data_IF_421929872202
#
_entry.id   IF_421929872202
#
_cell.length_a   1.000
_cell.length_b   1.000
_cell.length_c   1.000
_cell.angle_alpha   90.00
_cell.angle_beta   90.00
_cell.angle_gamma   90.00
#
_symmetry.space_group_name_H-M   'P 1'
#
loop_
_entity.id
_entity.type
_entity.pdbx_description
1 polymer ?
#
# COMPACT_ATOMS: atom_id res chain seq x y z
N UNK A 1 -15.87 -19.12 15.22
CA UNK A 1 -17.48 -17.75 15.33
C UNK A 1 -16.78 -17.11 13.74
N UNK A 2 -17.48 -17.00 13.36
CA UNK A 2 -17.39 -15.92 11.64
C UNK A 2 -17.10 -14.51 12.50
N UNK A 3 -16.01 -14.12 12.27
CA UNK A 3 -15.25 -12.52 12.40
C UNK A 3 -16.58 -11.65 11.96
N UNK A 4 -17.09 -10.87 12.60
CA UNK A 4 -17.34 -9.63 11.76
C UNK A 4 -17.19 -8.96 11.34
N UNK A 5 -17.72 -8.87 9.96
CA UNK A 5 -17.20 -8.14 8.99
C UNK A 5 -17.11 -6.61 9.18
N UNK A 6 -15.59 -6.45 9.31
CA UNK A 6 -14.80 -4.67 8.88
C UNK A 6 -14.69 -4.18 7.43
N UNK A 7 -14.86 -3.23 7.05
CA UNK A 7 -13.99 -2.41 6.51
C UNK A 7 -13.95 -0.93 6.36
N UNK A 8 -12.59 -0.85 5.77
CA UNK A 8 -11.88 0.66 6.48
C UNK A 8 -12.39 1.56 5.10
N UNK A 9 -12.71 2.67 5.90
CA UNK A 9 -12.99 3.79 4.76
C UNK A 9 -11.79 4.22 4.11
N UNK A 10 -12.04 4.89 2.87
CA UNK A 10 -11.26 5.53 2.01
C UNK A 10 -11.09 6.81 2.42
N UNK A 11 -11.70 7.45 2.68
CA UNK A 11 -11.49 8.84 2.90
C UNK A 11 -12.29 9.40 4.70
N UNK A 12 -11.76 9.69 5.47
CA UNK A 12 -11.87 10.61 6.54
C UNK A 12 -13.32 10.79 6.67
N UNK A 13 -13.89 11.15 6.08
CA UNK A 13 -15.20 11.60 5.51
C UNK A 13 -16.71 10.22 5.48
N UNK A 14 -15.84 9.33 5.08
CA UNK A 14 -16.53 8.07 4.52
C UNK A 14 -17.16 7.07 5.71
N UNK A 15 -16.73 7.86 7.27
CA UNK A 15 -17.19 7.01 8.54
C UNK A 15 -18.46 6.75 8.43
N UNK A 16 -19.75 7.56 8.02
CA UNK A 16 -21.29 7.15 7.98
C UNK A 16 -21.22 6.22 7.09
N UNK A 17 -21.21 6.18 5.58
CA UNK A 17 -20.75 5.32 4.48
C UNK A 17 -20.59 4.25 4.83
N UNK A 18 -19.46 3.93 5.35
CA UNK A 18 -18.35 2.94 5.39
C UNK A 18 -19.00 2.03 6.59
N UNK A 19 -20.00 2.81 7.54
CA UNK A 19 -20.84 1.89 8.49
C UNK A 19 -22.52 1.17 7.93
N UNK A 20 -22.54 1.82 6.89
CA UNK A 20 -23.23 1.33 6.28
C UNK A 20 -22.78 0.10 5.27
N UNK A 21 -22.19 0.20 4.69
CA UNK A 21 -22.07 -1.32 3.96
C UNK A 21 -21.36 -2.10 4.68
N UNK A 22 -20.87 -1.77 5.82
CA UNK A 22 -20.42 -3.26 6.94
C UNK A 22 -22.06 -3.79 7.49
N UNK A 23 -23.16 -2.63 7.52
CA UNK A 23 -24.29 -3.32 8.11
C UNK A 23 -24.73 -4.36 7.43
N UNK A 24 -24.60 -3.30 5.57
CA UNK A 24 -25.36 -4.24 4.84
C UNK A 24 -24.94 -5.37 4.33
N UNK A 25 -23.26 -5.39 4.47
CA UNK A 25 -22.67 -7.32 4.29
C UNK A 25 -23.05 -8.20 5.13
N UNK A 26 -23.51 -7.11 6.85
CA UNK A 26 -24.10 -7.56 7.69
C UNK A 26 -24.84 -8.92 7.90
N UNK A 27 -25.98 -8.35 6.98
CA UNK A 27 -27.29 -8.78 6.37
C UNK A 27 -27.03 -9.79 5.00
N UNK A 28 -25.86 -9.63 4.17
CA UNK A 28 -25.96 -10.50 3.11
C UNK A 28 -24.99 -9.30 1.98
N UNK A 29 -25.62 -8.47 1.81
CA UNK A 29 -25.25 -7.79 0.33
C UNK A 29 -24.04 -6.92 0.15
N UNK A 30 -23.58 -6.68 -0.32
CA UNK A 30 -22.38 -5.69 -0.80
C UNK A 30 -22.55 -4.57 -1.53
N UNK A 31 -22.98 -3.74 -0.77
CA UNK A 31 -22.47 -2.47 -1.87
C UNK A 31 -21.62 -1.34 -2.12
N UNK A 32 -21.85 -0.83 -3.34
CA UNK A 32 -20.74 0.00 -3.41
C UNK A 32 -20.62 1.20 -3.12
N UNK A 33 -19.40 1.44 -2.31
CA UNK A 33 -19.19 2.55 -1.31
C UNK A 33 -19.49 4.01 -2.08
N UNK A 34 -20.09 3.96 -3.33
CA UNK A 34 -20.23 5.43 -4.03
C UNK A 34 -21.39 5.82 -4.17
N UNK A 35 -22.09 4.71 -3.84
CA UNK A 35 -23.99 4.66 -3.95
C UNK A 35 -24.25 5.15 -2.93
N UNK A 36 -23.57 4.54 -1.65
CA UNK A 36 -23.89 5.05 -0.44
C UNK A 36 -23.21 6.57 0.43
N UNK A 37 -22.69 6.95 -0.43
CA UNK A 37 -22.00 8.05 -0.97
C UNK A 37 -22.88 9.22 -0.73
N UNK A 38 -23.55 9.05 -2.75
CA UNK A 38 -24.36 9.42 -3.13
C UNK A 38 -25.71 9.56 -2.62
N UNK A 39 -26.19 8.20 -1.56
CA UNK A 39 -27.44 8.56 -1.19
C UNK A 39 -27.51 9.31 0.35
N UNK A 40 -26.05 9.16 0.86
CA UNK A 40 -25.93 10.03 2.25
C UNK A 40 -25.89 11.04 1.89
N UNK A 41 -25.64 11.67 1.03
CA UNK A 41 -25.42 13.38 0.63
C UNK A 41 -24.30 13.80 1.17
N UNK A 42 -23.05 12.91 1.77
CA UNK A 42 -21.67 13.56 2.33
C UNK A 42 -21.29 14.54 1.50
N UNK A 43 -20.65 15.32 2.70
CA UNK A 43 -20.35 16.59 2.03
C UNK A 43 -18.83 16.59 2.96
N UNK A 44 -17.92 18.31 2.53
CA UNK A 44 -17.04 18.12 2.98
C UNK A 44 -16.66 17.55 4.48
N UNK A 45 -17.48 18.25 5.38
CA UNK A 45 -17.46 17.85 6.68
C UNK A 45 -17.97 16.27 7.72
N UNK A 46 -18.63 15.92 6.20
CA UNK A 46 -19.00 13.98 6.85
C UNK A 46 -20.37 14.08 6.41
N UNK A 47 -20.66 13.04 6.54
CA UNK A 47 -22.09 12.85 7.16
C UNK A 47 -23.12 13.30 7.76
N UNK A 48 -24.16 13.78 7.76
CA UNK A 48 -25.32 13.57 8.51
C UNK A 48 -25.81 12.48 9.17
N UNK A 49 -26.44 12.68 10.78
CA UNK A 49 -26.83 11.50 11.07
C UNK A 49 -28.70 11.22 10.34
N UNK A 50 -29.58 11.91 9.75
CA UNK A 50 -30.37 12.10 9.07
C UNK A 50 -30.27 11.61 7.44
N UNK A 51 -29.12 12.04 6.59
CA UNK A 51 -28.92 11.69 5.45
C UNK A 51 -28.63 10.37 5.99
N UNK A 52 -27.76 9.75 6.93
CA UNK A 52 -27.38 8.44 6.69
C UNK A 52 -28.60 7.76 6.67
N UNK A 53 -29.34 7.84 7.74
CA UNK A 53 -31.25 7.53 7.80
C UNK A 53 -31.38 7.58 6.67
N UNK A 54 -31.58 8.25 6.22
CA UNK A 54 -32.34 8.29 4.24
C UNK A 54 -31.79 7.64 3.73
N UNK A 55 -30.08 7.57 3.44
CA UNK A 55 -29.71 6.21 3.20
C UNK A 55 -29.79 4.67 2.96
N UNK A 56 -29.89 4.80 4.14
CA UNK A 56 -30.53 3.12 4.61
C UNK A 56 -31.63 2.86 3.94
N UNK A 57 -32.71 3.68 4.28
CA UNK A 57 -34.08 3.71 3.72
C UNK A 57 -34.82 3.87 2.45
N UNK A 58 -33.52 4.12 1.88
CA UNK A 58 -33.16 3.84 -0.12
C UNK A 58 -32.96 2.78 -0.16
N UNK A 59 -31.59 2.17 0.65
CA UNK A 59 -31.21 0.43 0.20
C UNK A 59 -32.22 -0.61 0.86
N UNK A 60 -33.20 -0.22 1.51
CA UNK A 60 -34.15 -1.03 2.26
C UNK A 60 -34.09 -1.20 4.05
N UNK A 61 -33.34 -0.69 4.60
CA UNK A 61 -33.31 -0.94 6.12
C UNK A 61 -34.58 0.41 6.23
N UNK A 62 -34.76 -0.63 7.76
CA UNK A 62 -35.64 0.68 8.29
C UNK A 62 -35.03 1.45 9.50
N UNK A 63 -35.01 2.71 9.53
CA UNK A 63 -34.34 3.35 10.55
C UNK A 63 -34.61 4.00 11.91
N UNK A 64 -34.30 4.33 12.82
CA UNK A 64 -34.67 4.95 13.80
C UNK A 64 -33.60 5.68 14.87
N UNK A 65 -33.63 7.15 14.33
CA UNK A 65 -31.96 7.84 15.63
C UNK A 65 -32.93 7.99 17.04
N UNK A 66 -31.94 7.89 17.85
CA UNK A 66 -32.67 7.69 18.93
C UNK A 66 -31.16 8.78 20.16
N UNK A 67 -32.05 9.01 21.02
CA UNK A 67 -31.05 9.58 22.23
C UNK A 67 -31.07 8.66 23.54
N UNK A 68 -30.43 7.91 23.41
CA UNK A 68 -30.49 7.11 24.53
C UNK A 68 -29.34 6.76 25.76
N UNK A 69 -29.37 5.77 26.78
CA UNK A 69 -28.62 5.92 28.00
C UNK A 69 -27.91 4.27 27.24
N UNK A 70 -26.72 4.16 28.25
CA UNK A 70 -25.89 3.20 28.16
C UNK A 70 -26.32 1.76 28.12
N UNK A 71 -27.27 1.96 29.71
CA UNK A 71 -28.12 0.74 29.84
C UNK A 71 -29.08 0.43 28.86
N UNK A 72 -29.77 1.16 28.05
CA UNK A 72 -30.97 1.05 27.73
C UNK A 72 -30.20 0.13 26.42
N UNK A 73 -28.70 0.66 25.63
CA UNK A 73 -28.29 0.26 23.91
C UNK A 73 -27.76 -1.55 24.62
N UNK A 74 -28.20 -1.87 25.20
CA UNK A 74 -28.25 -3.28 25.58
C UNK A 74 -29.47 -3.98 25.14
N UNK A 75 -30.85 -3.48 25.22
CA UNK A 75 -32.31 -3.81 24.84
C UNK A 75 -32.02 -3.74 22.92
N UNK A 76 -31.00 -2.25 22.92
CA UNK A 76 -31.31 -1.85 21.26
C UNK A 76 -30.56 -3.21 20.49
N UNK A 77 -31.60 -2.75 19.06
CA UNK A 77 -31.55 -4.08 17.95
C UNK A 77 -29.40 -3.87 17.61
N UNK A 78 -29.01 -4.80 17.32
CA UNK A 78 -27.21 -4.82 16.63
C UNK A 78 -27.63 -5.78 15.39
N UNK A 79 -26.40 -5.04 14.66
CA UNK A 79 -25.80 -4.06 14.87
C UNK A 79 -26.52 -2.62 14.46
N UNK A 80 -25.89 -1.54 15.19
CA UNK A 80 -26.32 -0.44 14.64
C UNK A 80 -25.69 0.71 14.76
N UNK A 81 -25.53 2.24 14.32
CA UNK A 81 -24.63 2.86 14.02
C UNK A 81 -24.49 3.86 15.28
N UNK A 82 -23.12 3.86 15.71
CA UNK A 82 -23.03 5.27 17.09
C UNK A 82 -22.36 6.26 16.56
N UNK A 83 -22.81 7.42 16.92
CA UNK A 83 -22.42 9.25 16.96
C UNK A 83 -21.40 8.79 18.08
N UNK A 84 -19.62 8.76 17.23
CA UNK A 84 -18.45 8.90 17.95
C UNK A 84 -17.71 10.03 18.36
N UNK A 85 -17.29 10.42 19.54
CA UNK A 85 -16.21 11.43 19.63
C UNK A 85 -16.87 12.92 18.97
N UNK A 86 -18.11 12.86 18.98
CA UNK A 86 -19.10 14.13 18.25
C UNK A 86 -18.73 14.59 16.70
N UNK A 87 -17.89 13.32 16.08
CA UNK A 87 -17.23 13.75 14.58
C UNK A 87 -17.17 12.27 13.72
N UNK A 88 -17.59 11.17 13.94
CA UNK A 88 -17.27 10.01 13.62
C UNK A 88 -18.80 8.57 13.83
N UNK A 89 -18.49 8.31 12.98
CA UNK A 89 -19.60 7.31 13.62
C UNK A 89 -18.41 5.34 12.98
N UNK A 90 -19.55 4.89 14.15
CA UNK A 90 -19.03 3.42 14.09
C UNK A 90 -19.54 2.31 14.28
N UNK A 91 -19.86 1.05 14.03
CA UNK A 91 -21.12 0.57 14.56
C UNK A 91 -20.56 -0.48 15.54
N UNK A 92 -21.76 -0.45 16.29
CA UNK A 92 -21.72 -1.44 17.68
C UNK A 92 -22.24 -2.55 17.04
N UNK A 93 -21.61 -3.74 17.08
CA UNK A 93 -22.18 -4.98 16.45
C UNK A 93 -22.42 -6.03 17.33
N UNK A 94 -22.25 -6.18 19.10
CA UNK A 94 -22.02 -7.20 20.26
C UNK A 94 -21.89 -5.66 21.33
N UNK A 95 -22.38 -6.77 22.27
CA UNK A 95 -22.40 -6.11 23.63
C UNK A 95 -22.18 -7.71 24.13
N UNK A 96 -21.25 -8.35 25.38
CA UNK A 96 -21.32 -9.48 26.09
C UNK A 96 -20.87 -8.25 27.63
N UNK A 97 -21.51 -8.94 28.16
CA UNK A 97 -21.33 -8.01 29.85
C UNK A 97 -21.07 -6.88 30.02
N UNK A 98 -20.06 -6.00 30.47
CA UNK A 98 -19.36 -4.76 30.55
C UNK A 98 -18.48 -4.84 29.12
N UNK A 99 -18.62 -5.24 27.95
CA UNK A 99 -17.88 -5.00 27.05
C UNK A 99 -18.38 -5.30 25.56
N UNK A 100 -18.20 -3.68 25.34
CA UNK A 100 -18.76 -3.39 23.33
C UNK A 100 -17.85 -3.66 22.69
N UNK A 101 -18.22 -4.67 21.59
CA UNK A 101 -17.55 -4.69 20.21
C UNK A 101 -17.79 -3.85 19.24
N UNK A 102 -16.72 -2.80 18.29
CA UNK A 102 -17.41 -2.16 17.58
C UNK A 102 -16.21 -2.26 16.31
N UNK A 103 -16.95 -2.42 15.32
CA UNK A 103 -16.21 -1.96 13.96
C UNK A 103 -16.14 -0.77 13.59
N UNK A 104 -15.05 -0.33 13.96
CA UNK A 104 -14.77 1.51 13.87
C UNK A 104 -13.89 1.21 12.18
N UNK A 105 -15.16 2.29 11.24
CA UNK A 105 -14.20 2.67 10.24
C UNK A 105 -12.61 3.06 9.48
N UNK A 106 -12.13 3.48 10.90
CA UNK A 106 -11.23 3.53 10.61
C UNK A 106 -9.97 3.52 11.24
N UNK A 107 -10.56 2.06 12.37
CA UNK A 107 -9.55 1.52 13.42
C UNK A 107 -9.68 0.02 13.44
N UNK A 108 -10.92 -0.39 12.53
CA UNK A 108 -11.40 -1.71 12.09
C UNK A 108 -11.91 -1.90 13.65
N UNK A 109 -11.88 -3.57 13.72
CA UNK A 109 -12.71 -4.29 15.15
C UNK A 109 -11.66 -4.11 16.16
N UNK A 110 -12.66 -3.55 17.31
CA UNK A 110 -12.02 -2.55 18.76
C UNK A 110 -13.49 -3.51 19.63
N UNK A 111 -12.34 -3.13 20.86
CA UNK A 111 -13.54 -4.07 21.62
C UNK A 111 -12.86 -2.35 23.16
N UNK A 112 -13.95 -2.35 23.88
CA UNK A 112 -14.17 -1.39 24.71
C UNK A 112 -14.95 -2.05 26.02
N UNK A 113 -13.84 -1.43 27.49
CA UNK A 113 -14.72 -1.15 28.53
C UNK A 113 -15.97 -0.57 28.89
N UNK A 114 -17.02 -0.52 29.81
CA UNK A 114 -17.59 0.73 29.85
C UNK A 114 -17.46 1.73 30.47
N UNK A 115 -16.47 1.97 30.96
CA UNK A 115 -16.22 3.26 30.96
C UNK A 115 -15.55 4.49 29.64
N UNK A 116 -14.70 3.73 28.90
CA UNK A 116 -13.92 3.96 28.51
C UNK A 116 -15.09 3.95 27.19
N UNK A 117 -16.08 3.35 26.77
CA UNK A 117 -17.23 3.12 25.67
C UNK A 117 -18.18 4.56 25.86
N UNK A 118 -18.35 4.43 27.19
CA UNK A 118 -19.71 5.75 27.96
C UNK A 118 -18.66 7.05 27.46
N UNK A 119 -17.17 7.68 28.38
CA UNK A 119 -16.32 8.02 27.34
C UNK A 119 -16.34 8.42 26.17
N UNK A 120 -16.16 7.52 24.88
CA UNK A 120 -15.90 8.01 23.70
C UNK A 120 -17.47 8.44 22.78
N UNK A 121 -18.46 7.45 23.48
CA UNK A 121 -19.53 7.97 22.61
C UNK A 121 -20.15 8.83 23.46
N UNK A 122 -20.37 9.25 24.59
CA UNK A 122 -21.44 10.38 25.13
C UNK A 122 -20.15 11.80 25.16
N UNK A 123 -19.03 11.58 25.50
CA UNK A 123 -17.95 12.76 25.58
C UNK A 123 -17.54 13.51 26.30
N UNK A 124 -17.10 14.39 26.93
CA UNK A 124 -16.18 15.03 28.07
C UNK A 124 -17.61 16.14 28.28
N UNK A 125 -18.21 16.46 28.06
CA UNK A 125 -19.81 17.10 28.45
C UNK A 125 -20.59 16.36 28.60
N UNK A 126 -20.73 15.33 29.60
CA UNK A 126 -21.28 14.85 30.35
C UNK A 126 -22.05 16.12 31.02
N UNK A 127 -22.86 16.56 31.04
CA UNK A 127 -23.70 17.21 32.23
C UNK A 127 -23.80 15.94 33.09
N UNK A 128 -23.85 16.16 34.63
CA UNK A 128 -23.80 14.86 35.59
C UNK A 128 -25.47 13.91 35.51
N UNK A 129 -26.06 14.94 34.54
CA UNK A 129 -27.61 14.39 35.19
C UNK A 129 -28.14 13.18 33.77
N UNK A 130 -27.63 13.63 32.34
CA UNK A 130 -28.08 12.18 31.55
C UNK A 130 -26.58 12.00 30.85
N UNK A 131 -26.20 10.56 30.97
CA UNK A 131 -25.35 9.79 30.28
C UNK A 131 -26.16 9.43 28.75
N UNK A 132 -26.33 10.06 27.95
CA UNK A 132 -27.28 9.90 26.65
C UNK A 132 -26.61 9.99 25.52
N UNK A 133 -26.31 9.12 24.97
CA UNK A 133 -25.61 8.89 23.14
C UNK A 133 -26.37 8.79 22.18
N UNK A 134 -26.09 8.99 20.90
CA UNK A 134 -26.86 9.61 20.37
C UNK A 134 -26.22 8.31 18.96
N UNK A 135 -27.62 7.39 18.99
CA UNK A 135 -27.48 6.02 17.83
C UNK A 135 -28.29 5.76 16.95
N UNK A 136 -28.10 5.65 15.88
CA UNK A 136 -29.30 5.06 14.72
C UNK A 136 -28.79 3.35 14.92
N UNK A 137 -30.60 3.28 15.19
CA UNK A 137 -30.98 1.69 15.19
C UNK A 137 -31.51 1.72 13.77
N UNK A 138 -30.71 0.22 13.04
CA UNK A 138 -30.92 0.11 11.69
C UNK A 138 -31.80 -1.75 12.03
N UNK A 139 -32.81 -2.33 11.04
CA UNK A 139 -33.51 -3.26 10.94
C UNK A 139 -33.49 -3.57 9.26
N UNK A 140 -33.30 -4.51 9.21
CA UNK A 140 -33.61 -4.98 7.40
C UNK A 140 -35.12 -5.09 7.07
N UNK A 141 -35.36 -4.66 6.18
CA UNK A 141 -36.56 -4.73 6.02
C UNK A 141 -36.87 -6.22 4.85
N UNK A 142 -37.97 -6.36 4.26
CA UNK A 142 -37.94 -7.33 3.15
C UNK A 142 -37.64 -6.43 1.95
N UNK A 143 -37.84 -5.27 1.77
CA UNK A 143 -37.45 -4.48 0.66
C UNK A 143 -35.99 -4.91 0.28
N UNK A 144 -35.21 -5.11 1.65
CA UNK A 144 -33.47 -4.49 1.59
C UNK A 144 -33.23 -5.99 0.46
N UNK A 145 -33.71 -7.01 1.17
CA UNK A 145 -33.48 -8.46 0.55
C UNK A 145 -33.78 -8.82 -1.08
N UNK A 146 -34.71 -7.83 -1.18
CA UNK A 146 -35.23 -7.81 -3.06
C UNK A 146 -34.95 -7.17 -3.71
N UNK A 147 -34.06 -5.90 -3.32
CA UNK A 147 -33.32 -4.68 -4.13
C UNK A 147 -31.80 -5.54 -4.36
N UNK A 148 -31.59 -5.05 -5.78
CA UNK A 148 -30.94 -5.65 -6.97
C UNK A 148 -29.41 -5.04 -6.76
N UNK A 149 -29.13 -4.29 -5.57
CA UNK A 149 -27.54 -3.65 -5.00
C UNK A 149 -26.33 -4.46 -4.29
N UNK A 150 -26.67 -5.62 -5.19
CA UNK A 150 -25.36 -7.03 -5.05
C UNK A 150 -24.27 -6.82 -6.36
N UNK A 151 -23.76 -5.13 -6.53
CA UNK A 151 -22.53 -5.74 -7.20
C UNK A 151 -21.49 -5.37 -6.21
N UNK A 152 -20.85 -6.88 -6.46
CA UNK A 152 -18.95 -7.05 -5.92
C UNK A 152 -18.14 -6.03 -6.59
N UNK A 153 -17.41 -5.36 -5.71
CA UNK A 153 -16.62 -4.66 -6.29
C UNK A 153 -15.53 -5.15 -6.94
N UNK A 154 -15.59 -4.83 -8.96
CA UNK A 154 -14.87 -5.46 -9.43
C UNK A 154 -13.41 -5.01 -9.57
N UNK A 155 -12.42 -5.63 -8.39
CA UNK A 155 -10.89 -5.67 -8.48
C UNK A 155 -10.01 -6.12 -9.70
N UNK A 156 -11.10 -6.38 -10.47
CA UNK A 156 -10.29 -6.64 -11.98
C UNK A 156 -10.41 -6.31 -12.90
N UNK A 157 -10.86 -4.82 -12.68
CA UNK A 157 -10.73 -4.26 -14.22
C UNK A 157 -9.63 -3.16 -14.25
N UNK A 158 -9.05 -2.53 -13.29
CA UNK A 158 -8.29 -1.39 -12.97
C UNK A 158 -6.78 -2.21 -13.75
N UNK A 159 -6.41 -3.52 -13.42
CA UNK A 159 -4.83 -3.70 -13.84
C UNK A 159 -5.34 -3.83 -14.98
N UNK A 160 -6.49 -4.53 -15.71
CA UNK A 160 -6.46 -4.70 -17.43
C UNK A 160 -6.16 -3.43 -18.12
N UNK A 161 -6.89 -2.59 -17.59
CA UNK A 161 -6.48 -1.53 -17.99
C UNK A 161 -5.75 -0.75 -18.18
N UNK A 162 -4.79 -0.87 -17.07
CA UNK A 162 -3.56 -0.13 -17.05
C UNK A 162 -2.65 -0.73 -18.22
N UNK A 163 -2.59 -2.39 -17.89
CA UNK A 163 -2.35 -3.10 -19.05
C UNK A 163 -1.94 -2.48 -20.84
N UNK A 164 -3.05 -2.24 -20.90
CA UNK A 164 -2.99 -1.59 -22.21
C UNK A 164 -2.25 -0.70 -22.50
N UNK A 165 -2.00 0.38 -21.63
CA UNK A 165 -1.12 1.68 -21.35
C UNK A 165 0.77 1.10 -21.90
N UNK A 166 0.82 0.40 -21.00
CA UNK A 166 2.19 -0.46 -21.26
C UNK A 166 2.42 -1.49 -22.68
N UNK A 167 1.43 -2.23 -22.86
CA UNK A 167 1.50 -3.28 -24.19
C UNK A 167 1.19 -2.17 -25.48
N UNK A 168 0.67 -0.77 -25.61
CA UNK A 168 1.09 0.38 -26.43
C UNK A 168 2.23 0.49 -26.97
N UNK A 169 3.49 0.33 -25.69
CA UNK A 169 4.65 0.48 -26.28
C UNK A 169 5.66 -0.93 -25.97
N UNK A 170 5.36 -1.99 -26.80
CA UNK A 170 5.88 -3.01 -27.33
C UNK A 170 7.33 -2.87 -27.57
N UNK A 171 8.04 -2.48 -28.00
CA UNK A 171 9.15 -1.98 -29.14
C UNK A 171 9.99 -1.36 -27.72
N UNK A 172 9.75 -0.81 -26.65
CA UNK A 172 10.26 -0.55 -26.05
C UNK A 172 10.24 -1.51 -25.02
N UNK A 173 9.90 -2.74 -24.66
CA UNK A 173 9.81 -3.75 -23.73
C UNK A 173 10.64 -4.97 -24.78
N UNK A 174 10.32 -5.00 -25.66
CA UNK A 174 11.54 -5.77 -26.42
C UNK A 174 12.85 -5.52 -26.15
N UNK A 175 13.43 -3.97 -26.19
CA UNK A 175 14.49 -3.36 -26.13
C UNK A 175 14.51 -3.93 -24.62
N UNK A 176 14.41 -3.11 -24.21
CA UNK A 176 14.60 -3.73 -22.58
C UNK A 176 14.60 -5.43 -22.28
N UNK A 177 14.10 -6.09 -22.53
CA UNK A 177 13.96 -7.76 -22.14
C UNK A 177 15.74 -8.07 -22.98
N UNK A 178 16.08 -7.97 -24.11
CA UNK A 178 16.89 -8.04 -24.87
C UNK A 178 18.11 -7.12 -23.68
N UNK A 179 17.87 -5.69 -23.21
CA UNK A 179 18.94 -5.54 -22.61
C UNK A 179 19.49 -6.22 -21.56
N UNK A 180 18.51 -6.87 -21.02
CA UNK A 180 18.74 -7.62 -19.48
C UNK A 180 18.69 -8.68 -19.43
N UNK A 181 18.74 -9.61 -21.07
CA UNK A 181 19.23 -10.74 -21.04
C UNK A 181 20.89 -10.62 -21.39
N UNK A 182 21.30 -9.38 -22.24
CA UNK A 182 22.39 -9.14 -22.69
C UNK A 182 23.52 -8.81 -21.15
N UNK A 183 22.52 -7.88 -20.22
CA UNK A 183 23.43 -8.21 -18.63
C UNK A 183 23.67 -8.85 -17.90
N UNK A 184 22.32 -10.00 -17.77
CA UNK A 184 22.80 -11.28 -17.16
C UNK A 184 23.37 -12.21 -17.64
N UNK A 185 24.31 -12.33 -19.27
CA UNK A 185 24.67 -13.26 -20.07
C UNK A 185 26.32 -12.89 -19.06
N UNK A 186 26.52 -11.09 -19.44
CA UNK A 186 27.65 -10.59 -19.01
C UNK A 186 27.66 -10.84 -16.85
N UNK A 187 26.57 -10.95 -16.66
CA UNK A 187 26.82 -10.60 -15.17
C UNK A 187 27.36 -12.17 -14.50
N UNK A 188 26.96 -12.85 -15.23
CA UNK A 188 26.59 -14.91 -15.22
C UNK A 188 28.66 -15.09 -15.33
N UNK A 189 29.78 -14.48 -16.08
CA UNK A 189 30.94 -14.54 -16.46
C UNK A 189 32.22 -14.03 -15.37
N UNK A 190 31.54 -13.05 -14.42
CA UNK A 190 31.99 -12.52 -13.45
C UNK A 190 32.53 -13.78 -12.24
N UNK A 191 31.52 -14.75 -11.70
CA UNK A 191 31.92 -15.59 -10.62
C UNK A 191 32.96 -16.52 -11.70
N UNK A 192 33.22 -17.00 -12.44
CA UNK A 192 34.01 -17.75 -12.95
C UNK A 192 35.24 -16.90 -13.28
N UNK A 193 35.64 -15.67 -13.93
CA UNK A 193 36.96 -15.12 -13.48
C UNK A 193 37.23 -14.69 -12.57
N UNK A 194 36.61 -14.47 -11.25
CA UNK A 194 37.29 -14.61 -9.93
C UNK A 194 37.39 -16.00 -9.23
N UNK A 195 37.05 -17.42 -10.12
CA UNK A 195 37.37 -18.20 -9.71
C UNK A 195 38.88 -18.40 -10.43
N UNK A 196 38.88 -17.83 -11.49
CA UNK A 196 40.17 -18.76 -12.40
C UNK A 196 41.59 -17.51 -11.98
N UNK A 197 41.14 -16.40 -11.37
CA UNK A 197 42.26 -15.55 -11.09
C UNK A 197 42.88 -16.48 -9.70
N UNK A 198 42.37 -17.09 -8.92
CA UNK A 198 42.68 -17.66 -7.84
C UNK A 198 43.33 -19.34 -8.34
N UNK A 199 42.18 -20.03 -9.16
CA UNK A 199 42.57 -21.53 -9.15
C UNK A 199 43.93 -21.45 -10.42
N UNK A 200 43.84 -20.58 -11.08
CA UNK A 200 45.24 -20.50 -12.66
C UNK A 200 46.49 -19.66 -12.06
N UNK A 201 45.24 -18.29 -11.86
CA UNK A 201 46.36 -17.08 -11.90
C UNK A 201 47.18 -17.43 -10.80
N UNK A 202 46.51 -17.46 -9.19
CA UNK A 202 47.60 -17.74 -7.91
C UNK A 202 48.57 -19.03 -8.13
N UNK A 203 47.77 -20.06 -8.08
CA UNK A 203 48.39 -21.15 -7.76
C UNK A 203 49.36 -21.78 -8.67
N UNK A 204 49.50 -21.01 -9.96
CA UNK A 204 50.10 -20.96 -10.99
C UNK A 204 51.05 -20.35 -11.38
N UNK A 205 51.45 -18.73 -10.32
CA UNK A 205 52.21 -17.57 -10.12
C UNK A 205 52.07 -17.14 -11.59
N UNK A 206 50.77 -17.04 -12.60
CA UNK A 206 50.68 -16.84 -13.60
C UNK A 206 50.36 -15.46 -13.87
N UNK A 207 51.04 -14.27 -13.55
CA UNK A 207 51.10 -12.91 -13.58
C UNK A 207 50.71 -12.26 -15.18
N UNK A 208 50.88 -13.12 -15.86
CA UNK A 208 50.41 -12.76 -17.50
C UNK A 208 48.99 -13.17 -17.82
N UNK A 209 48.52 -14.30 -16.78
CA UNK A 209 47.08 -14.77 -16.75
C UNK A 209 46.39 -14.04 -15.92
N UNK A 210 46.95 -13.07 -14.68
CA UNK A 210 46.19 -12.36 -14.20
C UNK A 210 45.98 -10.93 -14.70
N UNK A 211 46.66 -10.38 -15.39
CA UNK A 211 46.82 -9.09 -16.66
C UNK A 211 45.21 -9.43 -17.68
N UNK A 212 45.34 -10.72 -18.57
CA UNK A 212 44.36 -10.92 -19.33
C UNK A 212 42.86 -10.77 -18.51
N UNK A 213 42.98 -11.61 -17.30
CA UNK A 213 40.97 -11.52 -16.42
C UNK A 213 41.27 -10.07 -15.94
N UNK A 214 42.54 -9.09 -16.19
CA UNK A 214 41.92 -7.77 -15.20
C UNK A 214 41.13 -7.06 -16.38
N UNK A 215 42.23 -7.68 -17.80
CA UNK A 215 41.41 -6.42 -19.26
C UNK A 215 39.82 -7.36 -19.41
N UNK A 216 39.72 -8.54 -18.93
CA UNK A 216 38.45 -8.93 -19.73
C UNK A 216 37.15 -8.64 -18.18
N UNK A 217 37.72 -8.21 -16.84
CA UNK A 217 36.68 -7.65 -15.94
C UNK A 217 36.26 -6.58 -16.53
N UNK A 218 37.51 -5.75 -16.75
CA UNK A 218 37.08 -4.14 -17.20
C UNK A 218 36.02 -4.03 -18.15
N UNK A 219 36.67 -4.86 -19.41
CA UNK A 219 35.45 -5.12 -20.39
C UNK A 219 34.24 -4.85 -20.26
N UNK A 220 34.36 -6.54 -19.49
CA UNK A 220 32.83 -6.88 -18.98
C UNK A 220 31.83 -5.56 -18.10
N UNK A 221 32.85 -4.80 -17.23
CA UNK A 221 32.50 -4.32 -16.14
C UNK A 221 32.01 -2.77 -17.51
N UNK A 222 32.76 -2.15 -18.20
CA UNK A 222 32.00 -1.25 -19.37
C UNK A 222 30.68 -1.16 -19.81
N UNK A 223 31.07 -2.85 -20.88
CA UNK A 223 29.96 -3.31 -21.46
C UNK A 223 28.23 -3.54 -20.34
N UNK A 224 28.72 -3.61 -19.12
CA UNK A 224 27.43 -3.88 -18.30
C UNK A 224 27.15 -2.47 -18.11
N UNK A 225 27.68 -1.52 -17.77
CA UNK A 225 27.79 -0.38 -17.91
C UNK A 225 27.07 0.52 -18.77
N UNK A 226 27.65 0.06 -20.20
CA UNK A 226 27.32 0.78 -21.52
C UNK A 226 25.62 0.21 -21.24
N UNK A 227 25.62 -1.19 -21.13
CA UNK A 227 23.87 -1.64 -20.84
C UNK A 227 23.08 -0.89 -19.74
N UNK A 228 23.06 -0.36 -19.03
CA UNK A 228 22.39 0.33 -17.84
C UNK A 228 22.31 1.65 -18.24
N UNK A 229 23.22 2.20 -18.58
CA UNK A 229 22.92 3.60 -19.10
C UNK A 229 21.78 3.13 -20.46
N UNK A 230 22.05 2.96 -21.19
CA UNK A 230 20.95 2.50 -22.29
C UNK A 230 19.58 2.09 -21.71
N UNK A 231 19.69 1.16 -20.78
CA UNK A 231 18.49 0.53 -19.84
C UNK A 231 17.95 1.92 -19.20
N UNK A 232 18.68 3.11 -18.33
CA UNK A 232 17.94 3.79 -17.86
C UNK A 232 17.19 4.76 -18.65
N UNK A 233 17.41 5.06 -19.87
CA UNK A 233 17.36 5.94 -20.74
C UNK A 233 16.01 5.37 -21.78
N UNK A 234 16.35 4.35 -21.48
CA UNK A 234 14.29 3.24 -22.18
C UNK A 234 13.56 3.55 -21.50
N UNK A 235 14.12 3.42 -19.92
CA UNK A 235 13.18 3.56 -19.12
C UNK A 235 12.50 4.82 -18.56
N UNK A 236 13.26 5.92 -18.87
CA UNK A 236 12.83 7.47 -18.49
C UNK A 236 11.34 7.85 -19.61
N UNK A 237 12.03 7.45 -20.52
CA UNK A 237 11.18 7.53 -22.04
C UNK A 237 9.82 6.79 -22.05
N UNK A 238 9.88 5.85 -21.08
CA UNK A 238 8.77 4.35 -21.13
C UNK A 238 7.77 4.98 -20.02
N UNK A 239 8.34 5.45 -19.01
CA UNK A 239 7.64 6.36 -17.81
C UNK A 239 7.11 7.39 -18.21
N UNK A 240 8.23 8.31 -18.17
CA UNK A 240 7.32 9.57 -18.83
C UNK A 240 6.52 9.66 -19.72
N UNK A 241 6.27 8.92 -20.35
CA UNK A 241 5.16 8.53 -21.89
C UNK A 241 3.94 7.82 -21.00
N UNK A 242 4.17 7.04 -20.30
CA UNK A 242 3.06 6.65 -19.75
C UNK A 242 2.16 7.25 -18.34
N UNK A 243 3.24 8.34 -17.95
CA UNK A 243 2.70 8.95 -16.86
C UNK A 243 1.78 10.48 -17.64
N UNK A 244 2.53 10.57 -18.58
CA UNK A 244 1.44 11.78 -19.45
C UNK A 244 0.09 11.27 -19.72
N UNK A 245 0.27 10.01 -20.18
CA UNK A 245 -1.01 9.69 -20.79
C UNK A 245 -2.15 9.09 -19.18
N UNK A 246 -1.40 8.72 -18.43
CA UNK A 246 -2.01 8.24 -17.34
C UNK A 246 -2.92 9.51 -16.53
N UNK A 247 -1.69 10.78 -16.17
CA UNK A 247 -2.96 12.35 -15.51
C UNK A 247 -3.42 12.83 -17.17
N UNK A 248 -3.17 12.52 -18.23
CA UNK A 248 -4.02 13.34 -19.26
C UNK A 248 -5.45 12.86 -19.53
N UNK A 249 -5.39 11.56 -19.41
CA UNK A 249 -6.63 10.64 -19.00
C UNK A 249 -7.47 11.05 -18.09
N UNK A 250 -6.62 11.27 -16.67
CA UNK A 250 -7.45 11.43 -15.23
C UNK A 250 -8.09 13.40 -15.38
N UNK A 251 -6.75 13.98 -15.67
CA UNK A 251 -7.63 15.30 -15.92
C UNK A 251 -8.85 15.21 -17.36
N UNK A 252 -9.07 14.62 -17.94
CA UNK A 252 -9.97 14.32 -19.24
C UNK A 252 -10.97 13.84 -18.39
N UNK A 253 -10.84 12.73 -17.78
CA UNK A 253 -12.30 12.44 -16.80
C UNK A 253 -12.53 13.22 -15.18
N UNK A 254 -11.73 13.79 -14.90
CA UNK A 254 -11.66 14.65 -13.67
C UNK A 254 -12.88 16.32 -14.51
N UNK A 255 -12.51 16.50 -15.61
CA UNK A 255 -13.38 17.56 -16.33
C UNK A 255 -14.57 17.63 -16.72
N UNK A 256 -15.31 15.70 -16.82
CA UNK A 256 -16.24 15.70 -17.33
C UNK A 256 -16.78 15.25 -16.41
N UNK A 257 -16.59 15.00 -14.89
CA UNK A 257 -17.10 15.12 -13.39
C UNK A 257 -18.24 16.57 -13.31
N UNK A 258 -19.73 16.21 -12.53
CA UNK A 258 -19.99 16.91 -12.56
C UNK A 258 -19.85 17.98 -11.33
N UNK A 259 -20.44 19.18 -11.50
CA UNK A 259 -19.74 20.08 -10.81
C UNK A 259 -20.21 19.92 -8.95
N UNK A 260 -21.26 19.33 -8.71
CA UNK A 260 -21.69 18.32 -7.19
C UNK A 260 -20.16 17.62 -6.68
N UNK A 261 -19.47 16.91 -7.58
CA UNK A 261 -18.10 16.13 -7.30
C UNK A 261 -17.16 17.01 -6.67
N UNK A 262 -17.53 18.32 -7.15
CA UNK A 262 -16.14 19.39 -6.65
C UNK A 262 -16.57 19.94 -5.36
N UNK A 263 -17.49 20.21 -5.12
CA UNK A 263 -18.33 20.43 -4.20
C UNK A 263 -18.25 19.78 -2.47
N UNK A 264 -18.30 18.36 -2.81
CA UNK A 264 -18.16 17.22 -1.88
C UNK A 264 -16.58 16.89 -1.63
N UNK A 265 -15.59 17.73 -2.81
CA UNK A 265 -14.09 16.81 -2.35
C UNK A 265 -12.97 18.02 -1.71
N UNK A 266 -12.34 17.72 -0.96
CA UNK A 266 -11.04 18.63 -0.91
C UNK A 266 -10.42 18.44 -1.50
N UNK A 267 -9.42 20.01 -2.35
CA UNK A 267 -8.56 20.16 -3.23
C UNK A 267 -7.01 19.37 -3.00
N UNK A 268 -6.88 18.86 -1.54
CA UNK A 268 -6.09 18.07 -1.09
C UNK A 268 -5.85 16.70 -1.59
N UNK A 269 -7.16 16.01 -1.58
CA UNK A 269 -7.79 15.13 -1.82
C UNK A 269 -7.31 14.52 -3.28
N UNK A 270 -7.90 15.50 -3.97
CA UNK A 270 -7.72 15.60 -5.42
C UNK A 270 -6.04 15.79 -5.76
N UNK A 271 -5.04 16.40 -5.17
CA UNK A 271 -3.81 16.31 -5.33
C UNK A 271 -3.04 14.89 -4.79
N UNK A 272 -3.70 14.26 -3.69
CA UNK A 272 -3.40 13.24 -3.30
C UNK A 272 -3.02 12.20 -4.68
N UNK A 273 -4.50 11.97 -5.22
CA UNK A 273 -4.85 11.32 -6.42
C UNK A 273 -3.54 11.25 -7.26
N UNK A 274 -3.42 12.95 -7.70
CA UNK A 274 -2.55 12.82 -8.42
C UNK A 274 -1.25 11.72 -8.28
N UNK A 275 -0.72 12.29 -7.07
CA UNK A 275 0.56 11.13 -6.93
C UNK A 275 0.45 9.80 -6.99
N UNK A 276 -1.02 8.87 -6.31
CA UNK A 276 -1.65 8.11 -6.89
C UNK A 276 -1.08 7.26 -7.82
N UNK A 277 -1.34 8.21 -8.66
CA UNK A 277 -0.43 7.95 -10.56
C UNK A 277 0.54 7.85 -10.73
N UNK A 278 1.57 8.29 -10.06
CA UNK A 278 2.90 8.00 -9.93
C UNK A 278 3.63 6.75 -9.44
N UNK A 279 2.54 6.40 -8.08
CA UNK A 279 2.87 5.26 -7.75
C UNK A 279 2.74 4.13 -8.86
N UNK A 280 1.48 4.17 -9.32
CA UNK A 280 1.19 3.21 -10.45
C UNK A 280 1.85 2.99 -11.64
N UNK A 281 2.47 4.34 -12.14
CA UNK A 281 2.75 4.45 -13.13
C UNK A 281 4.41 3.56 -12.85
N UNK A 282 5.02 3.80 -11.79
CA UNK A 282 6.05 3.28 -10.74
C UNK A 282 6.02 1.59 -11.18
N UNK A 283 4.95 0.86 -10.73
CA UNK A 283 4.57 -0.39 -11.00
C UNK A 283 4.53 -0.60 -12.27
N UNK A 284 3.87 -0.08 -12.86
CA UNK A 284 3.88 -0.31 -14.81
C UNK A 284 4.99 -0.36 -15.68
N UNK A 285 5.75 0.13 -14.90
CA UNK A 285 7.09 0.84 -15.66
C UNK A 285 8.80 -0.08 -14.59
N UNK A 286 8.80 0.76 -14.15
CA UNK A 286 10.32 0.74 -13.65
C UNK A 286 10.27 -0.89 -12.59
N UNK A 287 9.27 -0.98 -11.99
CA UNK A 287 9.47 -2.15 -10.76
C UNK A 287 8.97 -3.51 -11.40
N UNK A 288 7.69 -3.27 -12.47
CA UNK A 288 7.89 -4.65 -13.23
C UNK A 288 9.40 -5.01 -13.89
N UNK A 289 9.76 -4.31 -14.62
CA UNK A 289 10.53 -4.89 -15.09
C UNK A 289 12.13 -4.86 -14.27
N UNK A 290 12.47 -4.20 -13.41
CA UNK A 290 13.07 -4.51 -12.59
C UNK A 290 12.99 -5.59 -11.67
N UNK A 291 11.98 -6.35 -11.79
CA UNK A 291 11.47 -7.46 -11.09
C UNK A 291 11.11 -8.57 -11.69
N UNK A 292 11.44 -8.89 -13.14
CA UNK A 292 11.30 -9.81 -14.09
C UNK A 292 13.08 -9.89 -14.44
N UNK A 293 14.23 -8.69 -14.36
CA UNK A 293 15.26 -8.75 -14.28
C UNK A 293 15.43 -9.77 -13.05
N UNK A 294 15.41 -9.58 -11.82
CA UNK A 294 15.49 -10.11 -10.49
C UNK A 294 15.19 -11.62 -11.06
N UNK A 295 13.97 -12.05 -11.48
CA UNK A 295 13.95 -13.28 -11.49
C UNK A 295 14.60 -13.87 -12.18
N UNK A 296 15.04 -13.45 -13.65
CA UNK A 296 15.59 -14.01 -14.59
C UNK A 296 17.16 -13.83 -13.44
N UNK A 297 18.01 -13.22 -13.17
CA UNK A 297 18.84 -13.40 -12.46
C UNK A 297 19.21 -14.35 -11.48
N UNK A 298 18.03 -14.43 -10.49
CA UNK A 298 17.71 -15.31 -9.52
C UNK A 298 17.98 -16.49 -9.83
N UNK A 299 16.98 -16.96 -11.00
CA UNK A 299 17.38 -18.16 -11.84
C UNK A 299 18.47 -18.74 -12.45
N UNK A 300 19.15 -17.73 -13.17
CA UNK A 300 20.34 -17.64 -13.48
C UNK A 300 21.71 -18.05 -12.61
N UNK A 301 22.09 -16.91 -11.54
CA UNK A 301 22.80 -17.05 -10.67
C UNK A 301 22.43 -18.19 -9.46
N UNK A 302 21.46 -18.79 -9.24
CA UNK A 302 20.67 -19.83 -8.20
C UNK A 302 21.42 -20.94 -8.98
N UNK A 303 20.76 -21.35 -10.43
CA UNK A 303 21.51 -22.07 -11.52
C UNK A 303 23.32 -22.50 -11.22
N UNK A 304 23.77 -21.51 -11.25
CA UNK A 304 25.24 -21.85 -11.02
C UNK A 304 25.45 -22.21 -9.85
N UNK A 305 25.02 -21.36 -8.48
CA UNK A 305 25.24 -22.00 -7.84
C UNK A 305 24.92 -23.53 -6.89
N UNK A 306 23.76 -24.03 -7.42
CA UNK A 306 23.39 -25.10 -7.47
C UNK A 306 24.40 -26.23 -8.23
N UNK A 307 24.82 -25.81 -9.53
CA UNK A 307 26.26 -26.04 -10.26
C UNK A 307 27.67 -26.35 -9.38
N UNK A 308 28.15 -25.35 -8.51
CA UNK A 308 28.85 -25.42 -7.58
C UNK A 308 28.85 -25.86 -6.87
N UNK A 309 27.54 -26.16 -5.78
CA UNK A 309 27.07 -27.11 -4.73
C UNK A 309 25.86 -26.97 -4.40
N UNK A 310 25.49 -28.16 -3.87
CA UNK A 310 23.54 -28.21 -3.92
C UNK A 310 23.65 -28.03 -2.55
N UNK A 311 24.71 -28.24 -1.64
CA UNK A 311 24.14 -27.96 0.09
C UNK A 311 24.33 -26.54 -0.11
N UNK A 312 24.62 -25.51 -0.50
CA UNK A 312 25.02 -23.92 -0.25
C UNK A 312 23.97 -23.78 -0.98
N UNK A 313 23.49 -24.21 -2.33
CA UNK A 313 22.45 -23.74 -2.82
C UNK A 313 21.07 -23.78 -1.76
N UNK A 314 21.04 -25.05 -0.97
CA UNK A 314 19.98 -25.52 -0.36
C UNK A 314 19.56 -23.94 0.85
N UNK A 315 21.12 -24.40 1.57
CA UNK A 315 21.33 -23.10 2.61
C UNK A 315 20.53 -21.97 2.08
N UNK A 316 20.95 -21.23 0.83
CA UNK A 316 20.83 -20.02 0.35
C UNK A 316 19.20 -20.08 0.52
N UNK A 317 18.73 -21.03 -0.38
CA UNK A 317 17.23 -20.98 -0.63
C UNK A 317 16.18 -20.73 0.77
N UNK A 318 16.58 -21.89 1.17
CA UNK A 318 15.74 -21.70 3.07
C UNK A 318 16.07 -20.13 3.62
N UNK A 319 17.39 -20.10 3.58
CA UNK A 319 17.65 -18.81 4.42
C UNK A 319 16.65 -17.33 3.54
N UNK A 320 16.69 -17.59 2.37
CA UNK A 320 15.70 -16.19 1.30
C UNK A 320 14.34 -16.64 1.63
N UNK A 321 13.80 -18.08 1.91
CA UNK A 321 12.64 -17.95 2.28
C UNK A 321 12.19 -17.58 3.25
N UNK A 322 13.33 -17.72 4.43
CA UNK A 322 12.64 -16.55 5.99
C UNK A 322 13.02 -15.31 6.09
N UNK A 323 13.95 -15.00 5.21
CA UNK A 323 13.99 -13.80 4.79
C UNK A 323 12.99 -13.54 4.27
N UNK A 324 12.10 -13.72 3.45
CA UNK A 324 10.74 -13.22 2.77
C UNK A 324 9.64 -13.44 3.39
N UNK A 325 9.89 -14.43 3.90
CA UNK A 325 8.65 -14.96 5.45
C UNK A 325 8.73 -14.01 6.74
N UNK A 326 9.97 -13.50 6.89
CA UNK A 326 9.82 -12.10 7.90
C UNK A 326 9.38 -11.01 7.24
N UNK A 327 9.47 -10.62 6.20
CA UNK A 327 8.92 -9.30 5.59
C UNK A 327 7.45 -9.34 5.33
N UNK A 328 7.11 -10.86 5.02
CA UNK A 328 5.16 -10.67 4.84
C UNK A 328 4.71 -10.72 6.08
N UNK A 329 4.87 -10.76 7.33
CA UNK A 329 4.62 -10.84 8.41
C UNK A 329 4.48 -9.19 8.39
N UNK A 330 4.78 -8.36 8.15
CA UNK A 330 4.52 -6.86 8.50
C UNK A 330 3.62 -6.36 7.34
N UNK A 331 3.27 -7.10 6.03
CA UNK A 331 2.77 -6.50 5.10
C UNK A 331 1.10 -5.67 5.57
N UNK A 332 0.47 -6.58 6.25
CA UNK A 332 -1.18 -6.05 7.34
C UNK A 332 -0.62 -4.68 8.17
N UNK A 333 0.18 -4.75 9.34
CA UNK A 333 0.35 -3.52 9.71
C UNK A 333 0.54 -2.41 8.36
N UNK A 334 1.78 -2.54 8.02
CA UNK A 334 2.04 -1.59 6.77
C UNK A 334 0.56 -0.94 6.06
N UNK A 335 -0.44 -1.62 5.48
CA UNK A 335 -1.28 -1.35 4.91
C UNK A 335 -2.50 0.03 6.09
N UNK A 336 -2.42 -0.76 7.51
CA UNK A 336 -3.10 0.11 8.12
C UNK A 336 -2.48 1.22 8.06
N UNK A 337 -0.96 1.44 8.44
CA UNK A 337 -0.41 3.15 8.83
C UNK A 337 -0.47 3.32 7.23
N UNK A 338 -0.60 2.91 5.84
CA UNK A 338 -0.46 3.54 4.97
C UNK A 338 -1.80 4.26 4.43
N UNK A 339 -3.01 3.67 4.72
CA UNK A 339 -4.37 4.36 4.92
C UNK A 339 -4.31 5.87 6.33
N UNK A 340 -4.06 5.33 7.02
CA UNK A 340 -3.74 6.70 8.48
C UNK A 340 -2.90 7.61 8.19
N UNK A 341 -1.53 7.45 6.98
CA UNK A 341 -0.79 8.63 6.56
C UNK A 341 -1.84 9.11 5.73
N UNK A 342 -2.25 8.20 4.68
CA UNK A 342 -2.72 9.02 3.68
C UNK A 342 -4.12 10.45 4.04
N UNK A 343 -4.91 9.65 4.89
CA UNK A 343 -5.56 11.08 5.57
C UNK A 343 -4.95 12.41 5.96
N UNK A 344 -3.93 11.80 6.64
CA UNK A 344 -3.76 13.26 7.49
C UNK A 344 -2.67 13.76 6.32
N UNK A 345 -1.74 12.85 5.37
CA UNK A 345 -1.47 13.60 4.16
C UNK A 345 -2.19 14.70 3.53
N UNK A 346 -3.52 13.63 3.07
CA UNK A 346 -4.31 14.75 2.32
C UNK A 346 -5.38 15.72 3.44
N UNK A 347 -5.57 16.05 4.73
CA UNK A 347 -5.49 17.02 5.74
C UNK A 347 -4.27 17.96 5.43
N UNK A 348 -3.12 17.97 5.73
CA UNK A 348 -1.98 18.65 5.82
C UNK A 348 -2.25 19.10 4.27
N UNK A 349 -2.18 18.97 3.26
CA UNK A 349 -2.16 19.01 1.76
C UNK A 349 -3.63 21.21 1.71
N UNK A 350 -4.24 20.40 2.36
CA UNK A 350 -5.61 21.03 1.99
C UNK A 350 -5.23 22.02 2.95
N UNK A 351 -5.04 22.00 4.44
CA UNK A 351 -4.57 23.20 5.09
C UNK A 351 -3.31 24.19 4.12
N UNK A 352 -2.65 23.65 3.83
CA UNK A 352 -1.29 24.04 2.97
C UNK A 352 -2.28 24.79 2.02
N UNK A 353 -2.75 24.50 1.14
CA UNK A 353 -3.59 24.88 0.00
C UNK A 353 -4.82 26.53 0.58
N UNK A 354 -5.36 25.95 2.11
CA UNK A 354 -5.93 26.22 2.68
C UNK A 354 -5.55 27.78 2.97
N UNK A 355 -4.36 28.12 3.41
CA UNK A 355 -3.06 28.87 4.06
C UNK A 355 -2.70 29.97 2.82
N UNK A 356 -2.30 29.01 2.15
CA UNK A 356 -1.99 30.07 0.67
C UNK A 356 -2.97 30.48 -0.21
N UNK A 357 -3.81 30.08 -0.18
CA UNK A 357 -4.92 30.71 -1.07
C UNK A 357 -5.32 31.77 -0.61
N UNK A 358 -5.70 31.23 1.34
CA UNK A 358 -6.37 32.54 1.74
C UNK A 358 -5.48 33.60 2.41
N UNK A 359 -4.36 33.43 2.44
CA UNK A 359 -3.52 34.28 2.67
C UNK A 359 -4.01 36.11 3.26
N UNK A 360 -4.59 36.58 1.96
CA UNK A 360 -5.11 37.90 2.17
C UNK A 360 -6.08 38.13 3.13
N UNK A 361 -6.79 36.81 3.40
CA UNK A 361 -8.24 37.05 4.13
C UNK A 361 -7.36 36.61 5.33
N UNK A 362 -6.22 35.77 6.01
CA UNK A 362 -5.96 35.33 7.25
C UNK A 362 -5.17 36.65 7.25
N UNK A 363 -4.44 37.71 6.84
CA UNK A 363 -3.89 39.06 7.26
C UNK A 363 -5.16 40.10 7.70
N UNK A 364 -6.20 40.15 6.63
CA UNK A 364 -6.91 41.04 7.14
C UNK A 364 -7.76 40.49 7.98
N UNK A 365 -7.91 39.82 8.57
CA UNK A 365 -8.75 39.34 10.26
C UNK A 365 -7.35 39.29 10.93
N UNK A 366 -6.06 39.22 11.19
CA UNK A 366 -4.96 38.73 12.00
C UNK A 366 -5.09 37.79 12.52
N UNK A 367 -5.34 36.70 11.60
CA UNK A 367 -5.54 35.37 12.02
C UNK A 367 -4.61 34.14 11.95
N UNK A 368 -2.80 34.80 11.77
CA UNK A 368 -1.60 33.94 11.28
C UNK A 368 -1.58 33.37 12.20
N UNK A 369 -1.71 33.45 13.90
CA UNK A 369 -1.74 32.53 15.12
C UNK A 369 -2.54 31.39 15.17
N UNK A 370 -4.14 31.70 14.90
CA UNK A 370 -4.85 30.76 14.83
C UNK A 370 -4.58 29.51 13.81
N UNK A 371 -3.88 29.83 12.45
CA UNK A 371 -4.15 29.35 11.48
C UNK A 371 -2.87 28.81 10.97
N UNK A 372 -2.13 29.17 11.65
CA UNK A 372 -0.82 28.25 12.06
C UNK A 372 -0.82 27.17 12.48
N UNK A 373 -1.09 27.51 13.87
CA UNK A 373 -1.96 26.55 14.82
C UNK A 373 -2.51 25.54 14.31
N UNK A 374 -3.28 25.65 13.36
CA UNK A 374 -4.50 24.73 13.08
C UNK A 374 -3.49 23.68 12.10
N UNK A 375 -2.47 24.36 11.29
CA UNK A 375 -1.71 23.40 10.41
C UNK A 375 -0.54 23.37 11.47
N UNK A 376 0.58 23.46 12.61
CA UNK A 376 0.76 22.54 13.53
C UNK A 376 0.29 21.51 13.81
N UNK A 377 -1.33 21.42 14.21
CA UNK A 377 -1.68 20.08 14.69
C UNK A 377 -1.88 19.47 14.06
N UNK A 378 -2.24 19.49 12.84
CA UNK A 378 -1.87 18.51 11.43
C UNK A 378 -1.38 17.52 11.69
N UNK A 379 0.10 18.61 11.31
CA UNK A 379 1.34 18.21 11.49
C UNK A 379 2.02 17.32 12.30
N UNK A 380 1.79 17.76 13.75
CA UNK A 380 1.86 16.71 14.95
C UNK A 380 1.18 15.55 14.87
N UNK A 381 -0.37 15.24 13.98
CA UNK A 381 -0.70 13.99 14.03
C UNK A 381 -0.17 13.13 12.93
N UNK A 382 0.36 13.81 12.07
CA UNK A 382 1.02 13.49 10.75
C UNK A 382 2.24 12.85 11.16
N UNK A 383 2.95 13.42 12.45
CA UNK A 383 4.22 13.14 12.34
C UNK A 383 4.42 11.57 13.59
N UNK A 384 3.13 11.50 14.39
CA UNK A 384 2.90 10.45 15.22
C UNK A 384 2.82 8.98 14.19
N UNK A 385 1.82 9.43 13.08
CA UNK A 385 1.55 8.31 12.56
C UNK A 385 3.15 7.97 11.43
N UNK A 386 3.69 8.84 11.23
CA UNK A 386 5.39 8.91 10.57
C UNK A 386 6.02 8.06 11.46
N UNK A 387 6.28 8.40 12.64
CA UNK A 387 7.45 7.63 13.50
C UNK A 387 6.37 5.97 13.59
N UNK A 388 5.31 6.08 13.61
CA UNK A 388 4.80 4.36 14.00
C UNK A 388 5.36 3.70 12.72
N UNK A 389 4.90 4.67 10.97
CA UNK A 389 5.60 3.96 10.43
C UNK A 389 7.23 3.54 10.22
N UNK A 390 7.97 4.79 11.02
CA UNK A 390 9.72 4.52 11.03
C UNK A 390 9.83 3.39 11.79
N UNK A 391 9.12 2.84 13.06
CA UNK A 391 9.24 1.69 13.83
C UNK A 391 9.12 0.64 13.03
N UNK A 392 7.79 0.31 12.40
CA UNK A 392 7.32 -0.80 11.92
C UNK A 392 8.49 -0.88 10.42
N UNK A 393 8.85 -0.12 9.95
CA UNK A 393 9.70 -0.18 9.09
C UNK A 393 11.29 -0.65 9.26
N UNK A 394 11.79 -0.01 10.09
CA UNK A 394 13.06 -0.10 11.02
C UNK A 394 13.51 -1.67 11.46
N UNK A 395 11.99 -1.89 12.35
CA UNK A 395 12.40 -3.54 12.81
C UNK A 395 11.48 -4.48 11.81
N UNK A 396 11.39 -4.24 10.62
CA UNK A 396 11.33 -5.35 9.36
C UNK A 396 12.69 -5.25 8.91
N UNK A 397 13.42 -4.07 8.33
CA UNK A 397 14.29 -3.76 8.02
C UNK A 397 15.63 -4.59 8.87
N UNK A 398 16.00 -4.32 10.03
CA UNK A 398 16.54 -4.39 10.96
C UNK A 398 16.57 -6.14 11.13
N UNK A 399 15.45 -7.09 11.31
CA UNK A 399 15.58 -8.22 11.42
C UNK A 399 15.81 -9.00 10.11
N UNK A 400 14.87 -8.49 8.72
CA UNK A 400 15.61 -8.94 7.62
C UNK A 400 17.19 -9.18 7.41
N UNK A 401 17.98 -7.80 7.63
CA UNK A 401 19.45 -7.88 7.99
C UNK A 401 19.82 -8.84 8.65
N UNK A 402 19.44 -9.02 9.46
CA UNK A 402 20.11 -10.24 10.55
C UNK A 402 19.59 -11.65 9.98
N UNK A 403 18.55 -11.57 9.49
CA UNK A 403 18.60 -12.98 8.52
C UNK A 403 19.67 -13.42 7.37
N UNK A 404 19.39 -12.17 6.89
CA UNK A 404 19.99 -12.17 5.79
C UNK A 404 21.64 -12.67 5.73
N UNK A 405 22.47 -11.84 6.98
CA UNK A 405 23.71 -12.06 7.38
C UNK A 405 24.27 -13.33 7.87
N UNK A 406 23.28 -14.03 9.22
CA UNK A 406 23.34 -15.25 9.58
C UNK A 406 23.25 -15.72 8.27
N UNK A 407 22.66 -15.83 6.95
CA UNK A 407 22.59 -16.33 6.07
C UNK A 407 24.01 -16.51 5.21
N UNK A 408 24.59 -15.46 4.84
CA UNK A 408 25.87 -15.23 4.28
C UNK A 408 27.23 -15.46 5.38
N UNK A 409 26.83 -15.50 6.60
CA UNK A 409 27.76 -15.95 7.58
C UNK A 409 28.20 -17.83 7.27
N UNK A 410 26.98 -18.47 7.48
CA UNK A 410 26.91 -19.58 7.41
C UNK A 410 27.11 -20.42 6.11
N UNK A 411 27.13 -19.50 5.07
CA UNK A 411 27.40 -19.94 3.53
C UNK A 411 28.79 -19.95 3.45
N UNK A 412 29.48 -18.98 3.89
CA UNK A 412 31.12 -18.38 4.08
C UNK A 412 31.59 -19.90 4.64
N UNK A 413 31.31 -19.91 6.48
CA UNK A 413 31.75 -21.20 7.41
C UNK A 413 31.44 -22.26 6.04
N UNK A 414 30.38 -22.86 5.83
CA UNK A 414 30.11 -24.24 5.19
C UNK A 414 30.86 -24.30 3.73
N UNK A 415 31.03 -23.13 2.84
CA UNK A 415 32.12 -23.07 1.85
C UNK A 415 34.00 -23.25 2.20
N UNK A 416 33.98 -22.42 3.41
CA UNK A 416 35.24 -22.83 4.16
C UNK A 416 35.60 -24.34 4.31
N UNK A 417 34.78 -24.66 5.39
CA UNK A 417 35.00 -26.11 5.58
C UNK A 417 34.85 -27.13 4.66
N UNK A 418 33.74 -26.85 3.14
CA UNK A 418 34.30 -27.47 2.01
C UNK A 418 35.85 -27.52 0.97
N UNK A 419 36.15 -26.55 1.71
CA UNK A 419 37.69 -26.29 0.92
C UNK A 419 38.35 -27.08 1.77
N UNK A 420 38.39 -27.22 3.28
CA UNK A 420 39.35 -28.03 3.76
C UNK A 420 39.12 -29.61 3.60
N UNK A 421 38.03 -30.12 3.32
CA UNK A 421 37.38 -31.22 2.99
C UNK A 421 38.50 -31.55 1.74
N UNK A 422 38.35 -30.38 0.58
CA UNK A 422 38.86 -30.85 -0.58
C UNK A 422 37.93 -31.00 -1.84
N UNK A 423 36.96 -30.52 -1.08
CA UNK A 423 35.66 -30.78 -2.22
C UNK A 423 35.07 -29.78 -2.93
N UNK A 424 35.72 -28.33 -2.87
CA UNK A 424 35.51 -27.72 -3.39
C UNK A 424 37.15 -26.78 -3.03
N UNK A 425 37.69 -25.66 -4.87
CA UNK A 425 38.70 -25.11 -4.60
C UNK A 425 38.78 -23.98 -3.62
N UNK A 426 39.79 -22.38 -3.39
CA UNK A 426 39.70 -21.47 -2.72
C UNK A 426 38.94 -20.53 -4.10
N UNK A 427 39.20 -20.26 -5.42
CA UNK A 427 38.71 -20.23 -6.51
C UNK A 427 36.95 -20.20 -6.37
N UNK A 428 36.50 -21.75 -6.52
CA UNK A 428 35.45 -21.58 -6.13
C UNK A 428 34.88 -21.15 -4.55
N UNK A 429 35.64 -21.37 -3.71
CA UNK A 429 35.03 -20.51 -2.25
C UNK A 429 34.75 -18.67 -2.92
N UNK A 430 35.44 -17.95 -3.53
CA UNK A 430 35.16 -17.14 -3.92
C UNK A 430 34.14 -16.48 -5.14
N UNK A 431 33.90 -17.33 -5.83
CA UNK A 431 33.03 -17.75 -6.69
C UNK A 431 31.56 -17.42 -5.98
N UNK A 432 31.20 -18.33 -5.21
CA UNK A 432 30.32 -18.81 -4.40
C UNK A 432 30.01 -17.17 -3.41
N UNK A 433 31.23 -16.71 -2.54
CA UNK A 433 30.56 -15.45 -2.33
C UNK A 433 30.47 -14.45 -3.08
N UNK A 434 30.91 -14.61 -4.24
CA UNK A 434 30.43 -13.55 -5.45
C UNK A 434 29.05 -13.59 -5.93
N UNK A 435 28.70 -14.61 -6.08
CA UNK A 435 27.17 -15.41 -6.22
C UNK A 435 26.41 -15.18 -5.30
N UNK A 436 26.54 -15.13 -4.63
CA UNK A 436 25.74 -14.92 -3.01
C UNK A 436 25.41 -13.46 -2.84
N UNK A 437 26.45 -12.69 -3.32
CA UNK A 437 26.52 -11.25 -2.56
C UNK A 437 25.28 -10.76 -4.15
N UNK A 438 25.96 -11.01 -5.38
CA UNK A 438 24.98 -10.70 -6.42
C UNK A 438 23.68 -11.38 -6.22
N UNK A 439 23.29 -12.15 -5.43
CA UNK A 439 21.98 -12.64 -5.49
C UNK A 439 20.56 -11.65 -4.43
N UNK A 440 21.76 -10.82 -3.28
CA UNK A 440 20.87 -10.46 -2.57
C UNK A 440 20.53 -8.85 -2.76
N UNK A 441 20.62 -8.23 -3.79
CA UNK A 441 20.08 -7.40 -4.45
C UNK A 441 18.83 -7.88 -5.11
N UNK A 442 18.30 -9.06 -5.93
CA UNK A 442 17.29 -9.34 -6.58
C UNK A 442 16.08 -9.99 -5.39
N UNK A 443 16.49 -10.64 -4.89
CA UNK A 443 16.01 -11.03 -3.23
C UNK A 443 15.16 -9.41 -2.92
N UNK A 444 16.03 -8.41 -2.72
CA UNK A 444 15.54 -6.98 -1.66
C UNK A 444 14.74 -6.56 -3.21
N UNK A 445 15.09 -6.28 -3.92
CA UNK A 445 13.53 -5.93 -5.87
C UNK A 445 12.12 -6.38 -5.34
N UNK A 446 12.61 -8.08 -5.34
CA UNK A 446 11.57 -8.66 -5.05
C UNK A 446 10.52 -8.67 -4.06
N UNK A 447 11.14 -7.82 -3.09
CA UNK A 447 10.22 -7.67 -1.47
C UNK A 447 9.97 -5.97 -1.85
N UNK A 448 10.54 -5.64 -2.59
CA UNK A 448 10.17 -3.97 -2.96
C UNK A 448 8.82 -3.95 -3.43
N UNK A 449 8.84 -5.09 -5.10
CA UNK A 449 7.48 -5.03 -5.40
C UNK A 449 6.43 -5.35 -4.63
N UNK A 450 6.63 -6.42 -4.18
CA UNK A 450 5.32 -7.07 -3.56
C UNK A 450 4.82 -5.41 -2.23
N UNK A 451 5.90 -4.96 -1.88
CA UNK A 451 5.07 -3.63 -1.15
C UNK A 451 5.08 -2.38 -1.61
N UNK A 452 5.31 -1.98 -3.23
CA UNK A 452 4.45 -1.47 -3.97
C UNK A 452 3.59 -1.62 -4.83
N UNK A 453 3.22 -3.34 -5.15
CA UNK A 453 2.48 -4.02 -5.07
C UNK A 453 1.36 -3.18 -4.48
N UNK A 454 1.20 -3.55 -3.21
CA UNK A 454 0.23 -3.29 -2.16
C UNK A 454 -0.09 -1.59 -2.46
N UNK A 455 0.95 -0.66 -2.11
CA UNK A 455 0.75 0.78 -2.49
C UNK A 455 -0.14 0.85 -3.78
N UNK A 456 0.37 0.53 -4.71
CA UNK A 456 -0.39 0.56 -5.85
C UNK A 456 -1.86 0.25 -6.40
N UNK A 457 -2.14 -1.36 -5.46
CA UNK A 457 -3.36 -1.34 -5.24
C UNK A 457 -4.51 -0.95 -4.68
N UNK A 458 -3.62 -0.06 -3.42
CA UNK A 458 -4.44 1.50 -2.53
C UNK A 458 -4.80 2.32 -3.72
N UNK A 459 -3.89 2.73 -4.23
CA UNK A 459 -3.79 3.64 -5.06
C UNK A 459 -4.93 3.49 -6.19
N UNK A 460 -5.08 2.69 -6.91
CA UNK A 460 -5.62 1.89 -8.08
C UNK A 460 -7.40 1.63 -7.27
N UNK A 461 -7.16 1.49 -6.39
CA UNK A 461 -9.12 1.32 -5.67
C UNK A 461 -9.28 2.88 -5.67
N UNK A 462 -8.58 3.95 -5.17
CA UNK A 462 -8.89 5.18 -4.96
C UNK A 462 -8.93 5.59 -6.71
N UNK A 463 -8.52 5.57 -7.58
CA UNK A 463 -8.64 6.21 -8.54
C UNK A 463 -10.06 5.41 -9.42
N UNK A 464 -9.91 3.96 -9.22
CA UNK A 464 -11.61 3.48 -9.50
C UNK A 464 -12.69 4.11 -9.06
N UNK A 465 -12.66 4.53 -8.27
CA UNK A 465 -13.51 5.46 -7.24
C UNK A 465 -14.27 6.81 -8.59
N UNK A 466 -12.75 7.64 -9.19
CA UNK A 466 -13.23 8.78 -10.06
C UNK A 466 -13.60 8.03 -11.70
N UNK A 467 -12.68 6.87 -11.92
CA UNK A 467 -13.44 6.53 -13.27
C UNK A 467 -14.38 5.83 -13.58
N UNK A 468 -15.05 5.49 -12.07
CA UNK A 468 -16.46 4.71 -12.57
C UNK A 468 -17.34 5.32 -12.48
N UNK A 469 -17.07 7.36 -11.99
CA UNK A 469 -18.59 8.35 -11.93
C UNK A 469 -18.90 8.30 -12.94
N UNK A 470 -20.14 9.07 -13.24
CA UNK A 470 -20.80 8.80 -14.57
C UNK A 470 -20.84 10.53 -15.21
N UNK A 471 -19.79 10.93 -16.22
CA UNK A 471 -19.87 11.77 -16.78
C UNK A 471 -20.88 12.81 -17.24
N UNK A 472 -20.61 14.21 -16.52
CA UNK A 472 -21.55 14.86 -16.76
C UNK A 472 -23.15 14.85 -18.14
N UNK A 473 -22.01 14.83 -19.54
CA UNK A 473 -22.97 14.35 -20.48
C UNK A 473 -23.72 13.88 -20.70
N UNK A 474 -23.53 12.23 -20.15
CA UNK A 474 -24.75 11.30 -19.44
C UNK A 474 -25.69 11.22 -19.23
N UNK A 475 -26.06 12.89 -18.55
CA UNK A 475 -26.89 13.22 -17.59
C UNK A 475 -28.64 13.72 -18.25
N UNK A 476 -27.87 14.41 -19.80
CA UNK A 476 -29.35 14.46 -20.13
C UNK A 476 -29.90 13.58 -21.11
#
# INVERSE_FOLDING_TARGET
>A
MKKFTSYKQADFKDCGPTCLKIIAKHYGKTINIQELRDFSETTREGSNLLFLSDAAEKIGFRTLGVKISANRLDEAPLPCILHWNQNHYVVLYKIKKDTYYISDPAFGLIQYNKQDFIKFWIGNNADETTEEGIALLIEASPKFFQSEFDKEDSNGLGFKLLSQYVLRYKSFLVQLSIGLLASSLLQLIFPFLTQSIVDIGIQNQNIHFIYLILFAQLFLFAGRTGLELIRSWILLHLSTRINISLISDFFIKLMNLPISFFDVRMTGDIMQRINDHRRIEKILTTSSINVLFSVINMFVMGGVLAYFNLQIFFVFFAGSIFYFGWITLFLKRREVLDYKRFAEVSQEQSKVMELINGMQEIKLHNAEKQKRWGWEYVQARLFRVSIKGLILEQTQTIGSSVINELKNIFIIFLSAKLVIDGSITLGMMLAISSIVGSLNGPITQLIEFVRELQDAKISLARLSEIHEKEDETQQE
#
